data_IF_540533098148
#
_entry.id   IF_540533098148
#
_cell.length_a   1.000
_cell.length_b   1.000
_cell.length_c   1.000
_cell.angle_alpha   90.00
_cell.angle_beta   90.00
_cell.angle_gamma   90.00
#
_symmetry.space_group_name_H-M   'P 1'
#
loop_
_entity.id
_entity.type
_entity.pdbx_description
1 polymer ?
#
# COMPACT_ATOMS: atom_id res chain seq x y z
N UNK A 1 13.42 -12.14 0.90
CA UNK A 1 13.54 -11.11 -0.42
C UNK A 1 14.66 -10.37 -0.35
N UNK A 2 15.52 -9.95 1.23
CA UNK A 2 15.97 -8.97 1.40
C UNK A 2 17.69 -10.03 1.05
N UNK A 3 17.53 -10.96 2.01
CA UNK A 3 18.67 -11.94 1.45
C UNK A 3 18.87 -12.07 0.15
N UNK A 4 17.82 -12.67 -0.80
CA UNK A 4 18.03 -12.52 -2.08
C UNK A 4 18.69 -11.95 -2.85
N UNK A 5 18.43 -10.23 -2.36
CA UNK A 5 18.75 -9.11 -3.04
C UNK A 5 19.93 -8.87 -2.31
N UNK A 6 20.60 -9.40 -1.52
CA UNK A 6 22.04 -9.03 -1.26
C UNK A 6 22.77 -10.21 -1.53
N UNK A 7 21.83 -11.34 -2.17
CA UNK A 7 22.77 -12.80 -2.84
C UNK A 7 23.29 -12.58 -4.24
N UNK A 8 22.56 -11.05 -5.02
CA UNK A 8 22.32 -10.91 -6.57
C UNK A 8 21.31 -11.82 -6.97
N UNK A 9 20.46 -12.48 -6.58
CA UNK A 9 19.55 -13.42 -6.86
C UNK A 9 17.99 -12.67 -7.49
N UNK A 10 18.34 -12.22 -8.88
CA UNK A 10 17.26 -10.85 -9.04
C UNK A 10 15.71 -11.48 -9.32
N UNK A 11 16.24 -13.21 -10.09
CA UNK A 11 15.32 -13.29 -10.43
C UNK A 11 14.02 -14.26 -9.22
N UNK A 12 15.08 -14.78 -8.34
CA UNK A 12 14.10 -14.95 -7.19
C UNK A 12 13.72 -14.22 -6.62
N UNK A 13 14.17 -13.25 -6.37
CA UNK A 13 13.56 -11.60 -5.71
C UNK A 13 12.32 -11.24 -6.31
N UNK A 14 12.35 -11.32 -7.58
CA UNK A 14 11.23 -10.79 -8.30
C UNK A 14 9.89 -11.27 -8.15
N UNK A 15 10.57 -12.77 -8.35
CA UNK A 15 9.09 -13.83 -7.94
C UNK A 15 8.99 -13.80 -6.75
N UNK A 16 9.43 -14.15 -5.78
CA UNK A 16 9.08 -13.96 -4.31
C UNK A 16 7.90 -12.82 -3.84
N UNK A 17 8.48 -11.03 -4.44
CA UNK A 17 7.66 -10.15 -4.29
C UNK A 17 6.29 -10.17 -4.68
N UNK A 18 6.45 -10.66 -6.04
CA UNK A 18 5.42 -11.03 -7.35
C UNK A 18 4.07 -12.06 -6.40
N UNK A 19 4.58 -12.78 -6.09
CA UNK A 19 4.26 -13.82 -5.21
C UNK A 19 3.35 -13.06 -3.97
N UNK A 20 4.52 -12.52 -3.08
CA UNK A 20 3.63 -11.79 -2.23
C UNK A 20 2.59 -10.76 -2.43
N UNK A 21 3.11 -10.00 -3.14
CA UNK A 21 1.79 -8.91 -3.78
C UNK A 21 0.78 -9.47 -3.68
N UNK A 22 0.57 -10.68 -4.78
CA UNK A 22 -0.90 -11.10 -5.42
C UNK A 22 -1.44 -12.12 -3.84
N UNK A 23 -0.48 -12.73 -2.89
CA UNK A 23 -0.81 -12.95 -2.10
C UNK A 23 -1.27 -12.02 -0.84
N UNK A 24 -1.01 -10.62 -1.18
CA UNK A 24 -1.56 -10.08 -0.42
C UNK A 24 -2.98 -9.16 -0.30
N UNK A 25 -3.15 -9.03 -2.16
CA UNK A 25 -4.17 -8.54 -2.78
C UNK A 25 -5.41 -9.79 -2.25
N UNK A 26 -5.01 -11.16 -2.61
CA UNK A 26 -6.07 -12.22 -2.56
C UNK A 26 -5.95 -12.10 -1.31
N UNK A 27 -5.55 -11.81 -0.20
CA UNK A 27 -5.65 -11.96 1.37
C UNK A 27 -6.72 -10.41 1.57
N UNK A 28 -6.49 -9.14 1.03
CA UNK A 28 -7.17 -8.27 1.52
C UNK A 28 -8.60 -8.34 0.54
N UNK A 29 -8.67 -8.59 -0.37
CA UNK A 29 -9.89 -8.97 -1.09
C UNK A 29 -10.61 -9.75 -0.44
N UNK A 30 -10.52 -11.17 0.03
CA UNK A 30 -11.03 -11.85 0.76
C UNK A 30 -11.30 -11.60 2.12
N UNK A 31 -10.50 -10.42 2.90
CA UNK A 31 -11.11 -9.70 4.35
C UNK A 31 -11.93 -9.27 4.34
N UNK A 32 -11.98 -8.30 2.79
CA UNK A 32 -12.98 -7.43 2.35
C UNK A 32 -14.27 -7.93 2.58
N UNK A 33 -14.51 -8.82 1.45
CA UNK A 33 -15.21 -10.07 1.24
C UNK A 33 -15.87 -10.39 2.26
N UNK A 34 -15.49 -11.04 3.29
CA UNK A 34 -15.63 -11.47 5.01
C UNK A 34 -16.04 -10.49 5.72
N UNK A 35 -16.03 -9.30 5.78
CA UNK A 35 -16.34 -8.17 6.43
C UNK A 35 -17.33 -7.86 5.97
N UNK A 36 -17.95 -7.83 4.16
CA UNK A 36 -19.09 -7.75 4.04
C UNK A 36 -20.55 -8.53 4.38
N UNK A 37 -19.87 -9.88 4.86
CA UNK A 37 -20.69 -10.84 5.22
C UNK A 37 -21.01 -10.65 6.76
N UNK A 38 -20.05 -10.24 7.12
CA UNK A 38 -20.61 -9.67 9.32
C UNK A 38 -19.95 -10.79 9.52
N UNK A 39 -19.26 -12.04 8.67
CA UNK A 39 -17.88 -12.71 9.73
C UNK A 39 -17.07 -12.27 10.44
N UNK A 40 -16.72 -10.69 10.25
CA UNK A 40 -15.56 -9.60 11.06
C UNK A 40 -16.21 -8.92 11.31
N UNK A 41 -17.54 -8.86 12.86
CA UNK A 41 -18.06 -7.92 12.80
C UNK A 41 -17.42 -7.00 14.15
N UNK A 42 -16.00 -7.48 14.07
CA UNK A 42 -15.06 -6.46 15.27
C UNK A 42 -14.80 -4.90 14.70
N UNK A 43 -15.86 -4.09 14.65
CA UNK A 43 -15.46 -2.67 14.74
C UNK A 43 -15.35 -1.83 15.75
N UNK A 44 -14.53 -1.01 15.90
CA UNK A 44 -13.99 -0.18 17.21
C UNK A 44 -14.12 -0.58 18.82
N UNK A 45 -15.11 0.42 19.35
CA UNK A 45 -15.08 -0.28 21.01
C UNK A 45 -16.31 -1.34 21.22
N UNK A 46 -16.94 -1.88 20.38
CA UNK A 46 -17.70 -3.26 20.37
C UNK A 46 -16.76 -4.01 20.18
N UNK A 47 -15.52 -4.34 19.41
CA UNK A 47 -15.02 -5.48 19.36
C UNK A 47 -13.93 -5.53 20.43
N UNK A 48 -13.71 -4.34 21.42
CA UNK A 48 -12.44 -4.30 22.65
C UNK A 48 -13.37 -4.69 24.04
N UNK A 49 -12.60 -5.55 24.34
CA UNK A 49 -13.50 -5.93 25.71
C UNK A 49 -12.92 -5.46 26.61
N UNK A 50 -12.02 -4.67 26.84
CA UNK A 50 -11.02 -4.14 27.72
C UNK A 50 -11.18 -2.41 28.37
N UNK A 51 -10.50 -1.85 29.22
CA UNK A 51 -11.04 -0.42 29.64
C UNK A 51 -10.92 0.63 29.05
N UNK A 52 -12.37 1.18 29.09
CA UNK A 52 -12.33 2.64 28.55
C UNK A 52 -10.32 3.75 28.19
N UNK A 53 -9.90 3.73 28.70
CA UNK A 53 -8.43 3.98 29.23
C UNK A 53 -7.63 3.49 28.38
N UNK A 54 -7.52 2.30 28.39
CA UNK A 54 -6.95 1.18 27.62
C UNK A 54 -7.05 1.57 26.26
N UNK A 55 -8.71 1.09 25.88
CA UNK A 55 -8.98 1.23 24.34
C UNK A 55 -8.80 2.68 24.03
N UNK A 56 -8.70 3.87 24.43
CA UNK A 56 -8.20 5.01 24.15
C UNK A 56 -6.91 5.58 23.79
N UNK A 57 -6.10 5.53 25.06
CA UNK A 57 -4.65 6.10 25.20
C UNK A 57 -3.41 5.08 24.17
N UNK A 58 -4.02 3.58 24.09
CA UNK A 58 -3.33 2.11 23.78
C UNK A 58 -3.78 1.48 22.82
N UNK A 59 -4.95 1.03 22.44
CA UNK A 59 -5.45 0.25 21.15
C UNK A 59 -5.43 1.19 20.35
N UNK A 60 -6.36 2.69 20.49
CA UNK A 60 -6.59 3.08 19.28
C UNK A 60 -5.70 4.11 18.39
N UNK A 61 -4.44 4.35 19.46
CA UNK A 61 -2.95 5.15 18.85
C UNK A 61 -2.43 3.62 17.80
N UNK A 62 -2.59 2.58 18.59
CA UNK A 62 -1.44 1.42 18.19
C UNK A 62 -2.57 1.34 16.75
N UNK A 63 -3.87 0.93 17.06
CA UNK A 63 -4.65 0.73 15.56
C UNK A 63 -4.17 1.88 14.18
N UNK A 64 -4.55 3.51 14.47
CA UNK A 64 -3.88 4.31 14.10
C UNK A 64 -2.58 4.31 13.07
N UNK A 65 -1.84 4.10 13.65
CA UNK A 65 -0.22 3.66 13.56
C UNK A 65 -0.40 2.77 12.47
N UNK A 66 -1.13 1.25 12.62
CA UNK A 66 -0.94 0.12 11.86
C UNK A 66 -1.62 1.07 10.87
N UNK A 67 -2.86 1.27 10.53
CA UNK A 67 -3.53 1.73 9.28
C UNK A 67 -2.30 2.46 8.35
N UNK A 68 -1.93 3.17 9.17
CA UNK A 68 -1.03 4.45 8.37
C UNK A 68 -0.19 3.92 7.47
N UNK A 69 0.27 2.88 8.38
CA UNK A 69 1.75 2.34 8.04
C UNK A 69 1.40 1.30 6.58
N UNK A 70 0.74 0.74 7.08
CA UNK A 70 -0.15 -0.42 6.10
C UNK A 70 -0.43 0.53 4.26
N UNK A 71 -1.42 1.42 4.96
CA UNK A 71 -1.76 2.56 3.73
C UNK A 71 -0.24 3.11 2.71
N UNK A 72 0.61 3.18 3.88
CA UNK A 72 2.51 3.72 2.86
C UNK A 72 3.06 2.74 2.42
N UNK A 73 2.73 1.55 3.41
CA UNK A 73 3.78 0.06 2.87
C UNK A 73 2.99 -0.19 1.38
N UNK A 74 1.36 0.00 1.33
CA UNK A 74 1.06 -0.39 0.48
C UNK A 74 1.04 0.23 -1.29
N UNK A 75 1.26 1.72 -0.97
CA UNK A 75 2.04 2.83 -1.96
C UNK A 75 3.17 2.04 -2.27
N UNK A 76 4.00 2.14 -1.28
CA UNK A 76 5.55 1.91 -1.71
C UNK A 76 5.23 0.45 -2.53
N UNK A 77 5.33 -0.44 -2.12
CA UNK A 77 4.88 -1.67 -2.81
C UNK A 77 4.25 -1.81 -4.51
N UNK A 78 3.15 -0.98 -4.37
CA UNK A 78 2.66 -1.00 -5.98
C UNK A 78 3.84 -0.07 -6.40
N UNK A 79 4.65 0.93 -6.00
CA UNK A 79 5.27 1.67 -6.92
C UNK A 79 6.75 1.05 -7.10
N UNK A 80 6.73 0.00 -6.08
CA UNK A 80 8.34 -0.97 -6.19
C UNK A 80 8.63 -1.38 -6.87
N UNK A 81 7.01 -1.82 -7.27
CA UNK A 81 6.83 -3.58 -8.82
C UNK A 81 7.74 -2.59 -10.03
N UNK A 82 6.97 -1.67 -10.88
CA UNK A 82 7.40 -1.00 -12.11
C UNK A 82 8.55 -0.39 -11.89
N UNK A 83 9.37 0.06 -10.42
CA UNK A 83 10.67 0.47 -10.35
C UNK A 83 11.82 -0.26 -10.23
N UNK A 84 11.10 -1.82 -9.89
CA UNK A 84 12.58 -2.76 -9.99
C UNK A 84 12.24 -3.28 -11.16
N UNK A 85 11.78 -3.50 -11.96
CA UNK A 85 11.53 -4.22 -13.80
C UNK A 85 12.04 -3.15 -14.33
N UNK A 86 12.11 -1.65 -14.41
CA UNK A 86 12.62 -0.51 -14.89
C UNK A 86 14.16 -0.46 -14.47
N UNK A 87 14.22 -0.24 -13.19
CA UNK A 87 15.85 -0.37 -12.81
C UNK A 87 16.62 -1.36 -13.01
N UNK A 88 16.14 -2.92 -13.39
CA UNK A 88 16.62 -4.12 -13.99
C UNK A 88 16.99 -4.45 -15.29
N UNK A 89 17.81 -4.97 -15.99
CA UNK A 89 17.70 -5.92 -16.99
C UNK A 89 18.36 -7.68 -16.74
N UNK A 90 17.52 -8.08 -17.86
CA UNK A 90 17.99 -9.66 -17.86
C UNK A 90 19.62 -9.65 -18.32
N UNK A 91 20.36 -10.39 -17.35
CA UNK A 91 21.65 -11.13 -18.09
C UNK A 91 21.86 -12.39 -17.63
N UNK A 92 22.04 -13.23 -19.06
CA UNK A 92 21.57 -14.54 -18.57
C UNK A 92 20.92 -15.14 -18.08
N UNK A 93 19.40 -15.04 -17.82
CA UNK A 93 18.56 -15.30 -16.98
C UNK A 93 18.00 -14.78 -15.66
N UNK A 94 18.72 -14.00 -15.17
CA UNK A 94 18.65 -13.55 -14.29
C UNK A 94 19.09 -11.43 -14.52
N UNK A 95 18.18 -11.48 -13.23
CA UNK A 95 17.52 -10.17 -13.06
C UNK A 95 18.64 -9.14 -12.52
N UNK A 96 19.56 -7.70 -12.84
CA UNK A 96 20.62 -7.00 -12.58
C UNK A 96 19.88 -6.11 -13.17
N UNK A 97 20.55 -5.28 -11.28
CA UNK A 97 19.85 -3.74 -11.47
C UNK A 97 21.13 -2.79 -12.32
N UNK A 98 20.96 -2.26 -13.15
CA UNK A 98 21.74 -1.48 -14.15
C UNK A 98 21.66 -0.44 -13.68
N UNK A 99 23.11 0.01 -13.90
CA UNK A 99 23.42 1.44 -13.92
C UNK A 99 22.73 2.12 -14.42
N UNK A 100 22.40 3.52 -14.06
CA UNK A 100 22.06 4.79 -14.94
C UNK A 100 20.78 5.44 -14.44
N UNK A 101 20.69 6.27 -15.00
CA UNK A 101 19.27 7.22 -14.73
C UNK A 101 18.11 7.29 -15.35
N UNK A 102 17.14 6.85 -14.51
CA UNK A 102 16.01 6.37 -14.70
C UNK A 102 15.05 7.45 -14.44
N UNK A 103 14.24 8.31 -15.80
CA UNK A 103 13.67 9.35 -15.99
C UNK A 103 12.43 8.91 -16.49
N UNK A 104 11.27 8.92 -15.56
CA UNK A 104 9.82 9.27 -16.89
C UNK A 104 9.50 10.58 -17.88
N UNK A 105 9.18 10.08 -19.22
CA UNK A 105 9.18 10.62 -20.07
C UNK A 105 8.32 11.91 -19.89
N UNK A 106 8.81 13.51 -19.80
CA UNK A 106 7.35 14.24 -19.94
C UNK A 106 6.00 13.84 -20.23
N UNK A 107 6.07 13.78 -21.34
CA UNK A 107 4.84 12.76 -22.01
C UNK A 107 4.36 12.23 -21.42
N UNK A 108 4.60 10.76 -21.22
CA UNK A 108 4.13 9.76 -20.40
C UNK A 108 3.45 10.32 -18.93
N UNK A 109 4.49 11.17 -18.16
CA UNK A 109 3.70 11.66 -16.58
C UNK A 109 2.46 12.34 -17.02
N UNK A 110 2.82 13.44 -18.03
CA UNK A 110 1.16 14.21 -18.47
C UNK A 110 -0.05 13.43 -18.87
N UNK A 111 0.79 12.23 -19.23
CA UNK A 111 -0.86 11.31 -19.98
C UNK A 111 -1.32 10.54 -18.95
N UNK A 112 -0.45 10.05 -18.24
CA UNK A 112 -0.99 9.36 -16.74
C UNK A 112 -1.79 10.24 -15.80
N UNK A 113 -1.33 11.60 -15.86
CA UNK A 113 -2.36 12.26 -14.81
C UNK A 113 -3.55 12.64 -15.57
N UNK A 114 -3.65 13.00 -17.01
CA UNK A 114 -4.58 12.90 -17.63
C UNK A 114 -5.24 12.24 -17.80
N UNK A 115 -5.09 10.52 -17.55
CA UNK A 115 -5.92 9.55 -17.54
C UNK A 115 -6.64 9.37 -16.41
N UNK A 116 -5.95 10.00 -14.69
CA UNK A 116 -6.19 9.50 -14.05
C UNK A 116 -7.67 10.99 -13.90
N UNK A 117 -7.04 11.79 -14.44
CA UNK A 117 -8.40 13.35 -14.44
C UNK A 117 -9.53 13.02 -14.94
N UNK A 118 -9.50 12.43 -16.22
CA UNK A 118 -10.51 11.84 -16.89
C UNK A 118 -11.43 10.37 -16.47
N UNK A 119 -10.57 9.39 -15.79
CA UNK A 119 -11.05 8.42 -15.24
C UNK A 119 -12.11 9.10 -13.68
N UNK A 120 -11.21 9.96 -12.93
CA UNK A 120 -12.31 10.66 -12.26
C UNK A 120 -13.08 11.38 -12.55
N UNK A 121 -13.31 12.37 -13.72
CA UNK A 121 -14.58 13.03 -14.15
C UNK A 121 -15.37 11.47 -15.17
N UNK A 122 -15.17 10.72 -15.57
CA UNK A 122 -15.77 9.63 -15.76
C UNK A 122 -17.15 8.92 -14.78
N UNK A 123 -16.37 8.61 -13.18
CA UNK A 123 -16.81 8.34 -12.30
C UNK A 123 -17.39 9.42 -11.81
N UNK A 124 -17.37 10.79 -11.75
CA UNK A 124 -18.52 11.59 -11.34
C UNK A 124 -19.34 11.70 -11.98
N UNK A 125 -19.45 11.50 -13.42
CA UNK A 125 -20.53 11.54 -14.63
C UNK A 125 -21.25 10.36 -14.39
N UNK A 126 -21.18 8.96 -13.70
CA UNK A 126 -21.52 8.18 -13.95
C UNK A 126 -22.21 8.10 -11.72
N UNK A 127 -21.73 8.52 -11.08
CA UNK A 127 -22.45 8.97 -9.90
C UNK A 127 -24.04 10.02 -10.26
N UNK A 128 -23.60 10.92 -10.49
CA UNK A 128 -24.32 11.98 -11.40
C UNK A 128 -25.70 11.27 -12.24
N UNK A 129 -25.63 10.27 -12.81
CA UNK A 129 -26.52 9.83 -13.65
C UNK A 129 -27.20 8.78 -12.93
N UNK A 130 -26.55 7.63 -12.01
CA UNK A 130 -27.33 6.87 -10.88
C UNK A 130 -28.15 7.10 -9.76
N UNK A 131 -27.51 8.25 -9.27
CA UNK A 131 -28.49 9.18 -8.62
C UNK A 131 -28.38 8.71 -6.91
N UNK A 132 -27.57 7.91 -7.07
CA UNK A 132 -26.58 7.07 -5.59
C UNK A 132 -25.86 8.46 -4.72
N UNK A 133 -26.41 9.19 -4.05
CA UNK A 133 -25.94 9.92 -2.68
C UNK A 133 -24.79 10.70 -3.41
N UNK A 134 -24.71 12.07 -4.21
CA UNK A 134 -23.83 12.02 -4.97
C UNK A 134 -22.78 12.53 -4.31
N UNK A 135 -22.74 13.14 -3.24
CA UNK A 135 -22.18 14.31 -2.25
C UNK A 135 -21.01 12.96 -1.87
N UNK A 136 -21.59 12.60 -0.88
CA UNK A 136 -20.35 11.36 -0.28
C UNK A 136 -19.23 10.73 -1.04
N UNK A 137 -20.20 10.16 -2.10
CA UNK A 137 -19.51 8.53 -2.90
C UNK A 137 -18.20 9.63 -3.75
N UNK A 138 -18.84 10.91 -4.15
CA UNK A 138 -17.91 12.47 -5.22
C UNK A 138 -16.66 12.61 -4.11
N UNK A 139 -16.78 13.12 -3.01
CA UNK A 139 -15.90 13.20 -2.53
C UNK A 139 -15.10 12.05 -1.70
N UNK A 140 -15.47 10.93 -1.58
CA UNK A 140 -14.47 9.29 -1.07
C UNK A 140 -13.73 9.59 -2.36
N UNK A 141 -14.36 9.12 -3.32
CA UNK A 141 -13.28 8.87 -5.11
C UNK A 141 -12.69 10.31 -5.09
N UNK A 142 -12.98 11.56 -5.16
CA UNK A 142 -11.92 12.87 -4.79
C UNK A 142 -11.16 12.26 -4.56
N UNK A 143 -11.05 11.81 -3.29
CA UNK A 143 -9.95 11.89 -2.05
C UNK A 143 -8.92 10.77 -2.76
N UNK A 144 -9.25 9.57 -3.00
CA UNK A 144 -8.57 8.35 -3.59
C UNK A 144 -7.68 9.06 -5.09
N UNK A 145 -8.81 9.33 -5.93
CA UNK A 145 -7.85 10.36 -7.26
C UNK A 145 -6.85 11.18 -6.68
N UNK A 146 -6.84 12.30 -6.08
CA UNK A 146 -5.93 12.85 -5.43
C UNK A 146 -4.99 12.26 -4.72
N UNK A 147 -5.24 11.65 -4.48
CA UNK A 147 -3.82 10.57 -3.23
C UNK A 147 -3.23 10.11 -4.75
N UNK A 148 -3.98 9.13 -5.89
CA UNK A 148 -2.96 8.64 -6.52
C UNK A 148 -2.53 10.05 -7.58
N UNK A 149 -3.38 10.69 -8.16
CA UNK A 149 -1.99 12.16 -8.75
C UNK A 149 -0.97 12.59 -7.66
N UNK A 150 -1.03 12.46 -6.28
CA UNK A 150 -0.02 12.74 -5.53
C UNK A 150 0.85 12.06 -5.95
N UNK A 151 0.42 10.80 -5.51
CA UNK A 151 1.84 8.97 -5.43
C UNK A 151 2.00 9.55 -7.09
N UNK A 152 1.56 9.79 -8.46
CA UNK A 152 2.13 9.63 -9.45
C UNK A 152 3.33 10.98 -9.46
N UNK A 153 3.09 12.34 -8.74
CA UNK A 153 3.64 13.91 -8.94
C UNK A 153 4.82 13.03 -7.75
N UNK A 154 4.67 12.41 -6.83
CA UNK A 154 5.97 12.18 -6.03
C UNK A 154 6.81 11.27 -6.54
N UNK A 155 6.65 10.65 -7.96
CA UNK A 155 7.39 10.33 -8.79
C UNK A 155 8.73 11.10 -9.28
N UNK A 156 8.14 12.49 -9.37
CA UNK A 156 9.27 13.30 -10.29
C UNK A 156 9.95 14.34 -9.12
N UNK A 157 9.38 14.13 -7.85
CA UNK A 157 10.37 14.63 -6.69
C UNK A 157 11.36 13.61 -6.48
N UNK A 158 10.91 12.23 -6.11
CA UNK A 158 11.83 11.35 -6.19
C UNK A 158 12.87 11.02 -7.23
N UNK A 159 12.62 11.28 -8.69
CA UNK A 159 13.47 11.53 -10.03
C UNK A 159 14.50 12.23 -9.49
N UNK A 160 13.79 13.48 -9.20
CA UNK A 160 14.75 14.49 -8.49
C UNK A 160 15.98 13.97 -7.33
N UNK A 161 15.31 13.62 -6.01
CA UNK A 161 16.18 13.42 -5.57
C UNK A 161 17.28 12.24 -5.40
N UNK A 162 16.69 11.01 -6.19
CA UNK A 162 17.42 9.52 -6.38
C UNK A 162 17.24 9.82 -8.19
N UNK A 163 17.88 9.98 -9.11
CA UNK A 163 18.05 10.48 -10.40
C UNK A 163 18.50 8.92 -10.73
N UNK A 164 19.58 7.84 -9.94
CA UNK A 164 20.08 6.79 -10.29
C UNK A 164 19.00 5.29 -9.83
N UNK A 165 18.48 4.92 -10.89
CA UNK A 165 17.38 3.57 -11.19
C UNK A 165 17.63 2.89 -9.88
N UNK A 166 18.56 2.09 -9.86
CA UNK A 166 19.62 1.18 -8.84
C UNK A 166 19.77 1.71 -7.76
N UNK A 167 19.85 2.87 -7.19
CA UNK A 167 20.20 3.38 -6.05
C UNK A 167 18.65 4.07 -5.65
N UNK A 168 17.49 4.55 -6.33
CA UNK A 168 16.57 4.65 -5.72
C UNK A 168 15.40 3.56 -5.93
N UNK A 169 15.99 2.32 -6.22
CA UNK A 169 14.99 0.77 -5.82
C UNK A 169 15.53 0.16 -4.52
N UNK A 170 16.99 0.45 -4.67
CA UNK A 170 17.97 0.27 -3.38
C UNK A 170 16.84 0.49 -2.23
N UNK A 171 17.11 2.59 -1.55
CA UNK A 171 16.73 3.05 -0.98
C UNK A 171 15.10 2.47 -0.84
N UNK A 172 14.64 2.70 -1.38
CA UNK A 172 13.09 2.72 -1.20
C UNK A 172 12.65 1.54 -1.20
N UNK A 173 13.32 0.50 -1.54
CA UNK A 173 13.14 -0.99 -0.93
C UNK A 173 13.63 -1.91 0.18
N UNK A 174 14.39 -0.88 1.08
CA UNK A 174 14.57 -0.74 2.42
C UNK A 174 13.51 0.13 3.35
N UNK A 175 13.47 0.69 2.73
CA UNK A 175 12.44 1.89 3.72
C UNK A 175 10.88 1.39 3.26
N UNK A 176 10.29 0.54 2.24
CA UNK A 176 9.13 -0.38 2.44
C UNK A 176 9.52 -1.66 3.31
N UNK A 177 10.42 -2.03 2.90
CA UNK A 177 10.97 -3.59 4.42
C UNK A 177 10.68 -2.61 5.67
N UNK A 178 11.26 -1.83 6.26
CA UNK A 178 10.79 -1.85 7.49
C UNK A 178 9.59 -0.83 7.86
N UNK A 179 9.32 -0.25 6.81
CA UNK A 179 7.79 -0.39 6.95
C UNK A 179 6.88 -1.79 7.35
N UNK A 180 7.36 -2.83 6.53
CA UNK A 180 6.61 -3.93 6.80
C UNK A 180 6.84 -4.52 7.77
N UNK A 181 7.54 -4.34 8.39
CA UNK A 181 8.25 -5.09 9.37
C UNK A 181 7.45 -4.21 10.87
N UNK A 182 6.91 -2.55 10.94
CA UNK A 182 6.73 -2.22 11.44
C UNK A 182 4.94 -2.38 11.33
N UNK A 183 4.63 -2.56 10.51
CA UNK A 183 3.28 -3.38 9.93
C UNK A 183 2.99 -4.60 10.95
N UNK A 184 3.80 -5.68 10.70
CA UNK A 184 3.77 -6.90 11.76
C UNK A 184 3.80 -6.31 13.31
N UNK A 185 4.69 -5.83 13.87
CA UNK A 185 4.74 -5.68 15.07
C UNK A 185 3.44 -4.81 15.37
N UNK A 186 3.08 -4.11 14.89
CA UNK A 186 2.11 -3.33 15.23
C UNK A 186 0.22 -4.09 15.04
N UNK A 187 0.54 -4.81 13.95
CA UNK A 187 -0.37 -6.37 13.30
C UNK A 187 -0.34 -7.04 14.76
N UNK A 188 0.83 -7.26 15.19
CA UNK A 188 0.75 -8.24 15.97
C UNK A 188 0.27 -8.30 17.28
N UNK A 189 0.40 -6.39 17.72
CA UNK A 189 0.12 -5.88 18.52
C UNK A 189 -1.34 -6.00 18.90
N UNK A 190 -2.43 -5.15 17.80
CA UNK A 190 -3.43 -4.93 17.88
C UNK A 190 -4.10 -6.76 17.86
N UNK A 191 -3.97 -7.56 16.98
CA UNK A 191 -4.46 -8.91 17.39
C UNK A 191 -4.11 -9.43 18.69
N UNK A 192 -2.83 -9.13 19.68
CA UNK A 192 -2.82 -10.11 20.83
C UNK A 192 -3.50 -9.09 21.51
N UNK A 193 -3.98 -7.66 21.60
CA UNK A 193 -4.93 -6.82 22.22
C UNK A 193 -6.68 -6.81 22.15
N UNK A 194 -6.89 -7.09 20.84
CA UNK A 194 -8.12 -7.79 20.87
C UNK A 194 -8.85 -9.00 21.36
N UNK A 195 -7.82 -10.43 20.67
CA UNK A 195 -8.02 -11.59 20.49
C UNK A 195 -7.30 -12.43 22.16
N UNK A 196 -6.34 -11.73 22.58
CA UNK A 196 -5.63 -12.29 24.13
C UNK A 196 -6.07 -11.86 25.19
N UNK A 197 -5.78 -10.21 25.04
CA UNK A 197 -5.42 -9.41 26.09
C UNK A 197 -6.55 -9.00 26.76
N UNK A 198 -7.55 -8.41 25.87
CA UNK A 198 -8.79 -7.96 26.07
C UNK A 198 -10.19 -8.32 24.83
N UNK A 199 -9.97 -10.16 25.22
CA UNK A 199 -11.07 -10.52 24.44
C UNK A 199 -12.93 -9.97 24.62
N UNK A 200 -13.25 -9.96 23.72
CA UNK A 200 -15.22 -9.59 23.79
C UNK A 200 -15.32 -10.74 24.63
N UNK A 201 -16.06 -10.45 25.94
CA UNK A 201 -16.85 -11.38 26.83
C UNK A 201 -18.04 -11.47 26.10
N UNK A 202 -18.54 -12.75 25.03
CA UNK A 202 -20.20 -12.63 24.76
C UNK A 202 -20.83 -13.08 26.12
N UNK A 203 -21.65 -12.52 26.39
CA UNK A 203 -22.80 -12.79 28.10
C UNK A 203 -23.92 -13.58 27.29
#
# INVERSE_FOLDING_TARGET
SWAMAKKAQGTRHHKLILVSMVSMIVYFVAYYYARSLGVLSFEGREGFGGPDDVYNNVFVPVLTTHLILVTLGMVLAFYMIPQGFRASENTGGDYRLKAGELKMKSRTFKLVLFTILGCWALVQVLLLVTRQNPFGASVAYGLIFVTVALVVSLEKLIEKLLPEGARRHRVLGRVTMVIFALVLVTSTATYLMLYVIYPLKIQ
#
